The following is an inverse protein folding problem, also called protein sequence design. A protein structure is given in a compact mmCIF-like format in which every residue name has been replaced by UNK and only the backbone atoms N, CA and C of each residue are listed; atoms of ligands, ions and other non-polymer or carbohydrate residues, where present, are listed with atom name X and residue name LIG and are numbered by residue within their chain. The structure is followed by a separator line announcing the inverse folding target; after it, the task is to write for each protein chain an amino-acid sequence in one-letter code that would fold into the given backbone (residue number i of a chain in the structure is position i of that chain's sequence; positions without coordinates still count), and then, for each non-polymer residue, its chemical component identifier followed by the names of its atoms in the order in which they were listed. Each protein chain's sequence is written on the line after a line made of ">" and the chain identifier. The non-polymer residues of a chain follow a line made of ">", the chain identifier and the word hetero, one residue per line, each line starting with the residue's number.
data_IF_896589733771
#
_entry.id   IF_896589733771
#
_cell.length_a   1.000
_cell.length_b   1.000
_cell.length_c   1.000
_cell.angle_alpha   90.00
_cell.angle_beta   90.00
_cell.angle_gamma   90.00
#
_symmetry.space_group_name_H-M   'P 1'
#
loop_
_entity.id
_entity.type
_entity.pdbx_description
1 polymer ?
#
# COMPACT_ATOMS: atom_id res chain seq x y z
N UNK A 1 31.00 37.08 -27.65
CA UNK A 1 29.88 35.77 -28.00
C UNK A 1 31.31 34.17 -27.53
N UNK A 2 31.39 33.92 -25.89
CA UNK A 2 31.88 32.98 -25.69
C UNK A 2 31.31 32.38 -24.21
N UNK A 3 30.51 32.92 -23.68
CA UNK A 3 29.96 32.39 -22.28
C UNK A 3 28.62 31.51 -22.28
N UNK A 4 28.32 31.77 -23.63
CA UNK A 4 26.98 30.48 -24.02
C UNK A 4 27.22 29.39 -24.13
N UNK A 5 28.42 28.45 -24.81
CA UNK A 5 28.72 27.37 -24.91
C UNK A 5 29.22 26.97 -23.47
N UNK A 6 29.42 27.35 -22.83
CA UNK A 6 30.16 26.85 -21.17
C UNK A 6 28.66 26.58 -20.61
N UNK A 7 27.52 27.19 -20.59
CA UNK A 7 26.49 26.84 -19.73
C UNK A 7 25.69 25.52 -20.81
N UNK A 8 26.04 25.56 -21.88
CA UNK A 8 25.41 24.38 -22.69
C UNK A 8 25.82 22.92 -22.26
N UNK A 9 27.56 23.13 -22.37
CA UNK A 9 28.06 21.87 -21.34
C UNK A 9 27.73 21.51 -19.92
N UNK A 10 27.63 22.93 -19.48
CA UNK A 10 27.23 22.54 -17.72
C UNK A 10 25.40 22.00 -17.98
N UNK A 11 24.58 22.17 -18.14
CA UNK A 11 23.71 21.74 -18.63
C UNK A 11 23.75 20.01 -18.93
N UNK A 12 24.52 19.59 -20.09
CA UNK A 12 24.59 18.24 -20.49
C UNK A 12 25.08 17.42 -19.20
N UNK A 13 26.00 17.83 -19.07
CA UNK A 13 26.66 17.49 -17.76
C UNK A 13 25.87 17.17 -16.55
N UNK A 14 25.15 18.71 -16.02
CA UNK A 14 23.68 18.05 -15.21
C UNK A 14 22.74 17.14 -15.67
N UNK A 15 22.74 17.03 -16.88
CA UNK A 15 21.34 15.76 -17.51
C UNK A 15 22.14 14.01 -17.38
N UNK A 16 23.76 14.24 -17.13
CA UNK A 16 24.60 12.97 -17.85
C UNK A 16 24.28 12.91 -15.94
N UNK A 17 24.80 13.14 -14.86
CA UNK A 17 25.24 13.49 -13.56
C UNK A 17 22.86 12.91 -13.07
N UNK A 18 22.77 13.46 -13.42
CA UNK A 18 21.24 13.14 -13.17
C UNK A 18 20.64 11.82 -13.96
N UNK A 19 21.50 11.39 -14.55
CA UNK A 19 20.93 9.69 -15.13
C UNK A 19 21.50 8.96 -14.25
N UNK A 20 22.98 9.15 -13.71
CA UNK A 20 23.90 8.31 -13.10
C UNK A 20 23.61 8.89 -11.47
N UNK A 21 22.85 9.20 -11.15
CA UNK A 21 22.56 9.47 -9.79
C UNK A 21 20.80 8.39 -9.73
N UNK A 22 20.38 8.29 -10.34
CA UNK A 22 19.13 7.45 -10.39
C UNK A 22 19.83 5.90 -9.73
N UNK A 23 19.89 6.23 -8.64
CA UNK A 23 20.11 4.81 -7.84
C UNK A 23 19.15 3.34 -8.19
N UNK A 24 19.41 2.41 -8.00
CA UNK A 24 18.34 1.39 -8.59
C UNK A 24 17.34 0.83 -8.56
N UNK A 25 16.51 1.77 -8.56
CA UNK A 25 14.71 1.83 -8.08
C UNK A 25 14.80 0.78 -9.73
N UNK A 26 15.44 0.76 -10.50
CA UNK A 26 14.81 -0.04 -11.67
C UNK A 26 16.30 -1.46 -12.48
N UNK A 27 16.32 -2.17 -11.18
CA UNK A 27 16.70 -3.48 -10.84
C UNK A 27 15.67 -4.28 -10.73
N UNK A 28 14.32 -4.10 -10.84
CA UNK A 28 13.17 -4.75 -10.77
C UNK A 28 13.23 -5.69 -11.44
N UNK A 29 13.82 -6.49 -11.61
CA UNK A 29 13.43 -8.23 -12.53
C UNK A 29 13.87 -9.45 -11.17
N UNK A 30 13.16 -9.40 -10.51
CA UNK A 30 12.83 -10.81 -10.13
C UNK A 30 12.44 -10.76 -8.32
N UNK A 31 12.55 -9.74 -7.58
CA UNK A 31 11.79 -9.50 -5.87
C UNK A 31 10.36 -9.41 -5.98
N UNK A 32 9.16 -10.45 -7.11
CA UNK A 32 7.91 -9.63 -6.60
C UNK A 32 7.62 -10.56 -5.37
N UNK A 33 8.42 -11.32 -4.70
CA UNK A 33 7.98 -11.49 -3.01
C UNK A 33 7.95 -9.97 -2.34
N UNK A 34 8.68 -9.41 -2.41
CA UNK A 34 9.12 -8.14 -1.30
C UNK A 34 8.29 -7.29 -1.96
N UNK A 35 7.67 -7.06 -3.49
CA UNK A 35 6.42 -6.36 -3.28
C UNK A 35 5.22 -6.82 -3.18
N UNK A 36 4.62 -8.18 -3.25
CA UNK A 36 4.04 -8.72 -2.46
C UNK A 36 3.77 -8.68 -0.92
N UNK A 37 4.67 -8.64 -0.37
CA UNK A 37 4.78 -8.72 1.23
C UNK A 37 4.80 -7.02 1.27
N UNK A 38 5.42 -5.86 1.04
CA UNK A 38 5.22 -4.47 1.17
C UNK A 38 3.95 -4.36 0.67
N UNK A 39 3.03 -4.73 -0.24
CA UNK A 39 1.33 -4.57 -0.48
C UNK A 39 0.78 -5.36 0.86
N UNK A 40 0.77 -6.16 0.87
CA UNK A 40 0.69 -7.00 2.27
C UNK A 40 0.84 -6.17 3.67
N UNK A 41 2.05 -5.99 3.75
CA UNK A 41 1.98 -5.08 4.69
C UNK A 41 1.57 -3.30 4.56
N UNK A 42 1.21 -2.61 3.84
CA UNK A 42 0.19 -1.23 3.77
C UNK A 42 -0.75 -1.71 3.66
N UNK A 43 -1.85 -2.74 3.59
CA UNK A 43 -3.03 -3.54 3.49
C UNK A 43 -3.44 -3.89 5.20
N UNK A 44 -2.35 -4.16 5.90
CA UNK A 44 -2.59 -5.04 7.20
C UNK A 44 -1.88 -4.22 7.92
N UNK A 45 -1.21 -2.46 7.84
CA UNK A 45 -0.61 -1.95 8.39
C UNK A 45 -1.31 -1.03 9.15
N UNK A 46 -1.02 -0.10 10.32
CA UNK A 46 -1.75 1.09 11.18
C UNK A 46 -2.85 1.98 10.61
N UNK A 47 -2.74 2.17 9.33
CA UNK A 47 -3.30 2.88 8.10
C UNK A 47 -5.03 2.13 7.92
N UNK A 48 -4.75 1.14 7.46
CA UNK A 48 -6.08 0.02 7.21
C UNK A 48 -6.38 -0.49 8.54
N UNK A 49 -5.75 -0.62 9.84
CA UNK A 49 -6.64 -0.74 10.93
C UNK A 49 -7.21 0.56 10.82
N UNK A 50 -7.22 1.60 10.43
CA UNK A 50 -7.67 2.92 10.82
C UNK A 50 -8.99 3.38 10.45
N UNK A 51 -9.04 3.00 8.63
CA UNK A 51 -9.98 3.09 7.77
C UNK A 51 -11.16 1.82 8.34
N UNK A 52 -10.43 0.72 8.93
CA UNK A 52 -11.36 -0.46 9.07
C UNK A 52 -12.00 0.03 10.40
N UNK A 53 -11.31 0.80 11.51
CA UNK A 53 -12.24 0.82 12.40
C UNK A 53 -13.16 2.39 12.21
N UNK A 54 -13.13 3.17 11.10
CA UNK A 54 -14.15 4.32 10.76
C UNK A 54 -15.13 3.68 9.97
N UNK A 55 -14.64 2.42 9.17
CA UNK A 55 -15.78 1.90 8.67
C UNK A 55 -16.89 1.19 9.53
N UNK A 56 -16.44 0.82 10.59
CA UNK A 56 -17.28 -0.40 11.71
C UNK A 56 -18.20 1.06 12.47
N UNK A 57 -17.23 2.16 12.68
CA UNK A 57 -17.92 3.52 13.00
C UNK A 57 -19.42 3.97 12.76
N UNK A 58 -19.13 4.00 11.32
CA UNK A 58 -20.15 4.58 10.03
C UNK A 58 -21.46 3.66 10.22
N UNK A 59 -20.59 2.30 10.15
CA UNK A 59 -21.99 1.11 10.09
C UNK A 59 -22.59 0.83 11.26
N UNK A 60 -22.59 1.20 12.82
CA UNK A 60 -22.78 0.73 14.05
C UNK A 60 -23.69 2.26 13.81
N UNK A 61 -23.51 3.40 12.99
CA UNK A 61 -24.14 4.73 13.38
C UNK A 61 -25.02 4.65 12.22
N UNK A 62 -25.60 4.25 11.27
CA UNK A 62 -25.95 3.61 10.02
C UNK A 62 -26.66 2.77 10.50
N UNK A 63 -26.57 1.66 11.17
CA UNK A 63 -27.61 0.71 11.60
C UNK A 63 -28.45 1.02 12.90
N UNK A 64 -27.57 2.23 13.86
CA UNK A 64 -28.55 2.76 15.12
C UNK A 64 -30.02 3.15 14.26
N UNK A 65 -29.43 3.99 13.19
CA UNK A 65 -30.59 5.14 12.90
C UNK A 65 -31.16 4.18 11.88
N UNK A 66 -31.22 3.01 11.86
CA UNK A 66 -32.50 1.99 10.89
C UNK A 66 -32.47 2.14 9.71
N UNK A 67 -31.17 3.05 8.92
CA UNK A 67 -30.71 2.68 7.77
C UNK A 67 -30.06 1.51 7.02
N UNK A 68 -29.55 0.97 8.01
CA UNK A 68 -29.10 -0.76 7.61
C UNK A 68 -29.50 -1.91 8.45
N UNK A 69 -29.72 -2.75 8.03
CA UNK A 69 -30.10 -4.16 8.63
C UNK A 69 -29.31 -4.94 9.26
N UNK A 70 -29.48 -5.83 10.60
CA UNK A 70 -28.72 -6.46 11.26
C UNK A 70 -27.67 -7.53 10.60
N UNK A 71 -28.18 -8.18 9.38
CA UNK A 71 -27.96 -8.58 8.34
C UNK A 71 -26.10 -7.82 7.70
N UNK A 72 -26.33 -6.75 7.17
CA UNK A 72 -25.26 -6.01 6.46
C UNK A 72 -24.84 -5.41 7.30
N UNK A 73 -25.27 -4.98 8.37
CA UNK A 73 -24.24 -4.68 9.64
C UNK A 73 -22.90 -5.95 9.68
N UNK A 74 -23.56 -7.12 10.02
CA UNK A 74 -23.40 -8.39 9.97
C UNK A 74 -21.78 -8.80 9.21
N UNK A 75 -22.31 -8.48 7.53
CA UNK A 75 -21.27 -9.15 6.70
C UNK A 75 -20.31 -7.59 6.72
N UNK A 76 -20.44 -6.26 6.94
CA UNK A 76 -19.40 -5.98 7.12
C UNK A 76 -18.55 -6.50 8.58
N UNK A 77 -18.87 -6.08 9.70
CA UNK A 77 -17.95 -7.42 10.85
C UNK A 77 -16.93 -8.13 10.46
N UNK A 78 -17.79 -9.58 9.49
CA UNK A 78 -17.23 -10.59 9.07
C UNK A 78 -16.13 -10.01 8.11
N UNK A 79 -16.58 -9.13 7.15
CA UNK A 79 -15.23 -8.56 6.61
C UNK A 79 -14.57 -7.87 6.66
N UNK A 80 -13.54 -7.31 7.55
CA UNK A 80 -13.32 -6.62 8.63
C UNK A 80 -12.27 -7.69 9.20
N UNK A 81 -13.00 -8.69 9.96
CA UNK A 81 -12.63 -9.95 10.47
C UNK A 81 -11.93 -10.95 9.76
N UNK A 82 -12.38 -10.68 8.14
CA UNK A 82 -11.55 -11.76 7.03
C UNK A 82 -9.82 -11.42 6.73
N UNK A 83 -10.23 -9.99 6.54
CA UNK A 83 -9.37 -8.66 5.94
C UNK A 83 -7.99 -9.10 6.97
N UNK A 84 -7.99 -9.08 8.68
CA UNK A 84 -7.07 -8.90 9.42
C UNK A 84 -6.81 -10.48 9.67
N UNK A 85 -7.98 -11.09 9.59
CA UNK A 85 -7.33 -12.94 9.88
C UNK A 85 -6.62 -13.37 8.66
N UNK A 86 -6.97 -13.10 7.68
CA UNK A 86 -6.80 -13.54 6.47
C UNK A 86 -4.73 -14.33 6.35
N UNK A 87 -4.05 -13.63 7.01
CA UNK A 87 -2.54 -13.47 7.18
C UNK A 87 -2.68 -15.29 7.91
N UNK A 88 -3.12 -15.28 9.11
CA UNK A 88 -2.80 -16.34 10.05
C UNK A 88 -4.01 -17.60 9.38
N UNK A 89 -4.94 -17.50 8.87
CA UNK A 89 -5.79 -18.39 7.41
C UNK A 89 -4.31 -18.95 6.94
N UNK A 90 -3.73 -18.23 6.04
CA UNK A 90 -3.23 -18.50 5.25
C UNK A 90 -1.80 -19.66 5.75
N UNK A 91 -1.19 -18.63 6.96
CA UNK A 91 -0.26 -19.42 7.49
C UNK A 91 -0.50 -21.00 8.09
N UNK A 92 -1.69 -21.14 8.47
CA UNK A 92 -2.08 -22.63 9.30
C UNK A 92 -2.35 -23.54 7.84
N UNK A 93 -2.76 -23.09 6.86
CA UNK A 93 -2.50 -24.03 5.72
C UNK A 93 -1.92 -24.59 5.36
N UNK A 94 -0.55 -23.38 5.28
CA UNK A 94 0.57 -23.52 4.05
C UNK A 94 1.71 -24.75 5.02
N UNK A 95 1.19 -24.94 6.37
CA UNK A 95 2.02 -25.72 7.43
C UNK A 95 2.88 -24.66 8.71
N UNK A 96 2.21 -23.58 8.89
CA UNK A 96 3.02 -22.81 9.78
C UNK A 96 3.98 -23.01 10.65
N UNK A 97 5.27 -22.62 10.06
CA UNK A 97 6.74 -22.38 10.77
C UNK A 97 7.26 -20.94 10.33
#
# INVERSE_FOLDING_TARGET
>A
MSSFRKSSALFCMGLIISIGLVEPAFAQSANIEGVLQNIVTMLTGNVARLMATLAVIIVGVAWMFGHLDLRKAAYVVLGVAIVFGASEVVSTLTGGH
#
